data_IF_700488033031
#
_entry.id   IF_700488033031
#
_cell.length_a   1.000
_cell.length_b   1.000
_cell.length_c   1.000
_cell.angle_alpha   90.00
_cell.angle_beta   90.00
_cell.angle_gamma   90.00
#
_symmetry.space_group_name_H-M   'P 1'
#
loop_
_entity.id
_entity.type
_entity.pdbx_description
1 polymer ?
#
# COMPACT_ATOMS: atom_id res chain seq x y z
N UNK A 1 -7.78 -18.91 -9.34
CA UNK A 1 -9.36 -18.27 -8.84
C UNK A 1 -9.64 -16.81 -9.85
N UNK A 2 -10.39 -15.74 -9.35
CA UNK A 2 -10.28 -14.41 -9.70
C UNK A 2 -9.56 -13.76 -8.72
N UNK A 3 -9.43 -14.74 -7.84
CA UNK A 3 -8.35 -13.62 -6.68
C UNK A 3 -6.93 -13.72 -7.76
N UNK A 4 -6.46 -15.23 -7.87
CA UNK A 4 -5.30 -15.05 -8.19
C UNK A 4 -5.39 -14.59 -10.05
N UNK A 5 -6.04 -14.52 -10.49
CA UNK A 5 -6.26 -13.68 -11.82
C UNK A 5 -5.89 -12.51 -11.70
N UNK A 6 -6.72 -11.97 -11.19
CA UNK A 6 -7.10 -10.41 -10.77
C UNK A 6 -5.50 -10.02 -10.67
N UNK A 7 -5.01 -10.09 -9.06
CA UNK A 7 -3.75 -9.99 -8.22
C UNK A 7 -3.15 -10.19 -8.65
N UNK A 8 -2.68 -11.66 -9.51
CA UNK A 8 -1.62 -11.76 -10.08
C UNK A 8 -0.93 -10.50 -11.09
N UNK A 9 -1.37 -9.12 -11.36
CA UNK A 9 -1.15 -8.00 -12.48
C UNK A 9 0.13 -7.53 -11.25
N UNK A 10 1.24 -6.58 -12.48
CA UNK A 10 2.32 -6.42 -11.85
C UNK A 10 2.06 -4.92 -11.41
N UNK A 11 0.99 -3.80 -11.54
CA UNK A 11 0.82 -3.04 -11.07
C UNK A 11 -0.75 -2.54 -10.60
N UNK A 12 -0.79 -1.99 -9.52
CA UNK A 12 -2.38 -1.50 -8.75
C UNK A 12 -3.69 -1.27 -9.82
N UNK A 13 -3.11 -0.34 -10.91
CA UNK A 13 -3.79 0.03 -12.07
C UNK A 13 -4.58 -1.14 -12.79
N UNK A 14 -3.84 -2.13 -12.70
CA UNK A 14 -3.71 -3.17 -13.80
C UNK A 14 -4.62 -4.63 -12.72
N UNK A 15 -4.20 -4.18 -11.58
CA UNK A 15 -5.19 -4.69 -10.44
C UNK A 15 -7.03 -4.45 -10.86
N UNK A 16 -6.94 -3.26 -10.53
CA UNK A 16 -8.44 -2.34 -10.56
C UNK A 16 -8.97 -2.62 -11.88
N UNK A 17 -8.22 -3.09 -13.16
CA UNK A 17 -8.69 -2.75 -14.27
C UNK A 17 -9.00 -4.22 -14.35
N UNK A 18 -8.20 -5.47 -14.16
CA UNK A 18 -8.56 -6.51 -14.25
C UNK A 18 -10.00 -6.98 -13.51
N UNK A 19 -9.46 -7.10 -12.07
CA UNK A 19 -11.73 -6.85 -11.02
C UNK A 19 -12.50 -6.08 -12.07
N UNK A 20 -12.45 -5.26 -12.42
CA UNK A 20 -13.31 -4.22 -13.78
C UNK A 20 -14.07 -4.90 -14.18
N UNK A 21 -13.22 -5.61 -15.07
CA UNK A 21 -13.31 -6.84 -16.44
C UNK A 21 -13.42 -8.08 -16.13
N UNK A 22 -13.66 -8.62 -15.14
CA UNK A 22 -14.09 -9.52 -14.25
C UNK A 22 -15.57 -9.78 -14.11
N UNK A 23 -16.01 -8.31 -14.15
CA UNK A 23 -17.46 -7.68 -13.79
C UNK A 23 -18.43 -8.99 -12.50
N UNK A 24 -17.63 -9.78 -11.85
CA UNK A 24 -18.49 -10.82 -10.80
C UNK A 24 -18.56 -9.47 -9.69
N UNK A 25 -19.77 -9.66 -8.91
CA UNK A 25 -20.26 -9.18 -7.80
C UNK A 25 -19.03 -9.09 -6.35
N UNK A 26 -18.24 -9.97 -6.62
CA UNK A 26 -17.36 -9.69 -5.30
C UNK A 26 -16.15 -9.15 -5.93
N UNK A 27 -15.68 -8.90 -7.15
CA UNK A 27 -14.62 -8.30 -8.27
C UNK A 27 -15.05 -6.65 -7.63
N UNK A 28 -16.92 -6.12 -8.37
CA UNK A 28 -17.13 -4.96 -8.46
C UNK A 28 -16.65 -4.73 -6.44
N UNK A 29 -16.98 -5.30 -5.34
CA UNK A 29 -17.31 -4.99 -3.75
C UNK A 29 -15.79 -4.54 -3.71
N UNK A 30 -14.37 -5.34 -4.26
CA UNK A 30 -12.98 -5.20 -4.13
C UNK A 30 -12.49 -3.67 -4.95
N UNK A 31 -12.81 -3.77 -5.99
CA UNK A 31 -12.96 -2.14 -6.76
C UNK A 31 -13.38 -1.12 -5.76
N UNK A 32 -14.63 -1.01 -5.29
CA UNK A 32 -15.49 -0.13 -4.48
C UNK A 32 -14.20 0.32 -3.19
N UNK A 33 -14.40 -1.20 -2.41
CA UNK A 33 -13.23 -1.07 -1.38
C UNK A 33 -11.86 -0.40 -1.95
N UNK A 34 -10.63 -0.61 -2.91
CA UNK A 34 -10.03 -0.23 -3.08
C UNK A 34 -9.54 1.60 -3.34
N UNK A 35 -10.80 2.02 -4.17
CA UNK A 35 -10.92 3.16 -4.66
C UNK A 35 -11.75 3.98 -3.20
N UNK A 36 -11.73 3.48 -2.13
CA UNK A 36 -11.80 4.06 -0.93
C UNK A 36 -10.46 4.10 -0.40
N UNK A 37 -9.52 4.02 -0.52
CA UNK A 37 -7.92 3.70 -0.17
C UNK A 37 -7.28 4.70 -0.30
N UNK A 38 -6.46 5.12 0.31
CA UNK A 38 -5.07 5.86 -0.55
C UNK A 38 -4.62 5.26 -1.14
N UNK A 39 -3.93 5.99 -2.51
CA UNK A 39 -3.32 5.17 -3.63
C UNK A 39 -1.98 5.08 -3.58
N UNK A 40 -1.55 5.91 -2.72
CA UNK A 40 0.41 5.50 -2.78
C UNK A 40 -0.11 4.50 -1.48
N UNK A 41 -0.50 4.24 -0.34
CA UNK A 41 -0.63 3.12 0.92
C UNK A 41 -0.96 2.06 -0.24
N UNK A 42 -2.15 2.02 -0.99
CA UNK A 42 -2.66 0.86 -2.13
C UNK A 42 -1.01 0.17 -2.44
N UNK A 43 -0.31 0.83 -3.09
CA UNK A 43 1.07 0.61 -4.01
C UNK A 43 2.32 0.14 -2.97
N UNK A 44 2.20 1.06 -2.55
CA UNK A 44 3.46 0.56 -0.71
C UNK A 44 3.02 -0.62 -1.04
N UNK A 45 1.55 -0.73 -0.23
CA UNK A 45 1.64 -2.42 0.15
C UNK A 45 1.29 -3.85 -1.05
N UNK A 46 1.10 -3.20 -1.96
CA UNK A 46 1.55 -4.10 -2.97
C UNK A 46 2.56 -4.34 -3.26
N UNK A 47 3.59 -3.99 -3.41
CA UNK A 47 5.15 -3.76 -3.33
C UNK A 47 6.13 -4.62 -2.32
N UNK A 48 5.08 -4.15 -1.15
CA UNK A 48 5.68 -4.84 0.19
C UNK A 48 5.56 -6.29 0.22
N UNK A 49 4.11 -6.49 -0.31
CA UNK A 49 3.75 -8.22 -0.21
C UNK A 49 4.60 -9.24 -1.34
N UNK A 50 4.77 -8.21 -2.27
CA UNK A 50 5.77 -8.70 -3.52
C UNK A 50 7.34 -8.92 -2.88
N UNK A 51 7.76 -8.12 -2.31
CA UNK A 51 9.68 -8.11 -2.07
C UNK A 51 9.52 -8.54 -0.66
N UNK A 52 8.45 -9.03 0.21
CA UNK A 52 8.40 -9.69 1.10
C UNK A 52 8.80 -11.35 1.00
N UNK A 53 7.76 -11.48 -0.10
CA UNK A 53 7.35 -12.80 -0.67
C UNK A 53 8.76 -13.36 -1.25
N UNK A 54 9.96 -12.40 -1.44
CA UNK A 54 11.13 -12.88 -1.76
C UNK A 54 12.43 -13.01 -0.62
N UNK A 55 12.14 -12.08 0.23
CA UNK A 55 12.98 -12.38 0.99
C UNK A 55 13.29 -13.30 1.93
N UNK A 56 14.66 -14.01 2.21
CA UNK A 56 15.23 -14.82 2.95
C UNK A 56 14.75 -15.09 4.07
N UNK A 57 14.74 -14.37 5.39
CA UNK A 57 14.61 -14.04 6.52
C UNK A 57 13.58 -13.20 6.96
N UNK A 58 13.05 -13.68 8.04
CA UNK A 58 12.06 -12.65 8.69
C UNK A 58 12.35 -11.12 9.47
N UNK A 59 13.63 -11.61 9.50
CA UNK A 59 14.48 -10.31 10.09
C UNK A 59 14.96 -9.15 8.77
N UNK A 60 14.72 -9.38 7.49
CA UNK A 60 14.86 -8.85 6.30
C UNK A 60 13.19 -8.03 5.75
N UNK A 61 12.52 -9.04 6.30
CA UNK A 61 11.17 -8.95 5.62
C UNK A 61 10.40 -7.29 6.70
N UNK A 62 10.99 -7.44 8.39
CA UNK A 62 10.96 -6.68 9.68
C UNK A 62 11.54 -5.32 9.05
N UNK A 63 12.81 -5.24 8.62
CA UNK A 63 13.74 -3.98 8.40
C UNK A 63 12.67 -3.38 6.95
N UNK A 64 12.12 -4.39 6.29
CA UNK A 64 11.40 -3.48 5.53
C UNK A 64 10.42 -3.14 6.13
N UNK A 65 9.08 -3.60 6.54
CA UNK A 65 8.37 -3.34 7.16
C UNK A 65 8.58 -2.07 7.74
N UNK A 66 9.50 -1.92 9.09
CA UNK A 66 10.06 -0.98 9.70
C UNK A 66 10.26 0.28 8.70
N UNK A 67 11.06 0.50 7.78
CA UNK A 67 11.28 1.65 6.69
C UNK A 67 10.05 1.69 6.21
N UNK A 68 9.10 1.44 5.84
CA UNK A 68 7.55 2.04 5.54
C UNK A 68 6.97 2.36 6.60
N UNK A 69 7.32 1.74 7.57
CA UNK A 69 6.21 2.58 8.93
C UNK A 69 7.10 3.19 9.55
N UNK A 70 8.07 3.64 9.37
CA UNK A 70 9.26 4.75 10.09
C UNK A 70 8.43 6.21 9.10
N UNK A 71 8.41 5.81 7.74
CA UNK A 71 8.28 7.24 6.75
C UNK A 71 6.85 7.10 6.70
N UNK A 72 5.81 6.08 7.09
CA UNK A 72 4.17 6.42 6.45
C UNK A 72 3.38 6.81 7.68
N UNK A 73 4.07 6.89 9.54
CA UNK A 73 3.47 7.64 10.55
C UNK A 73 3.44 8.94 10.08
N UNK A 74 4.60 9.44 9.29
CA UNK A 74 5.08 11.08 9.43
C UNK A 74 4.19 11.66 8.03
N UNK A 75 2.88 10.87 6.78
CA UNK A 75 2.81 11.01 6.06
C UNK A 75 1.69 11.45 6.04
N UNK A 76 1.35 12.24 5.00
CA UNK A 76 -0.24 13.27 5.15
C UNK A 76 -1.06 12.33 5.15
N UNK A 77 -1.26 10.77 4.15
CA UNK A 77 -2.71 9.90 4.04
C UNK A 77 -1.97 9.37 5.47
N UNK A 78 -1.49 9.05 6.09
CA UNK A 78 -1.33 8.08 7.50
C UNK A 78 -2.48 9.17 8.68
N UNK A 79 -2.09 10.50 8.70
CA UNK A 79 -2.55 11.31 9.82
C UNK A 79 -4.01 11.74 9.05
N UNK A 80 -4.57 12.16 8.14
CA UNK A 80 -5.63 11.71 7.19
C UNK A 80 -6.82 10.83 7.33
N UNK A 81 -5.86 9.54 7.25
CA UNK A 81 -6.47 7.94 7.67
C UNK A 81 -7.10 8.45 9.28
N UNK A 82 -5.89 8.80 10.08
CA UNK A 82 -6.52 8.66 11.32
C UNK A 82 -7.24 9.53 12.20
N UNK A 83 -7.26 10.70 11.53
CA UNK A 83 -8.21 11.81 11.35
C UNK A 83 -9.98 11.41 11.16
N UNK A 84 -9.79 10.98 9.73
CA UNK A 84 -11.21 10.54 9.08
C UNK A 84 -11.75 9.47 9.83
N UNK A 85 -11.23 7.90 10.08
CA UNK A 85 -11.46 7.13 10.89
C UNK A 85 -11.71 7.04 12.53
N UNK A 86 -10.71 8.25 13.00
CA UNK A 86 -10.88 7.64 14.59
C UNK A 86 -10.98 8.93 15.48
N UNK A 87 -10.51 9.90 14.59
CA UNK A 87 -11.04 11.15 15.29
C UNK A 87 -11.89 11.82 14.51
N UNK A 88 -12.38 12.41 13.69
CA UNK A 88 -13.74 12.95 13.16
C UNK A 88 -14.39 11.96 12.87
N UNK A 89 -14.27 10.31 12.56
CA UNK A 89 -15.46 9.75 12.13
C UNK A 89 -16.08 9.64 11.36
N UNK A 90 -15.63 11.00 10.19
CA UNK A 90 -16.43 11.31 8.63
C UNK A 90 -16.47 10.19 8.08
N UNK A 91 -15.72 9.33 8.19
CA UNK A 91 -14.90 8.19 6.99
C UNK A 91 -14.95 8.65 5.26
N UNK A 92 -14.50 9.85 5.44
CA UNK A 92 -14.01 11.14 4.34
C UNK A 92 -13.08 11.69 4.09
N UNK A 93 -11.64 10.28 4.09
CA UNK A 93 -10.75 10.79 3.63
C UNK A 93 -10.06 11.55 2.69
N UNK A 94 -9.50 12.46 2.67
CA UNK A 94 -9.03 13.39 1.68
C UNK A 94 -7.22 12.80 1.05
N UNK A 95 -7.44 12.23 0.68
CA UNK A 95 -5.94 11.40 -0.05
C UNK A 95 -5.27 12.12 -1.03
N UNK A 96 -4.27 12.44 -0.65
CA UNK A 96 -3.12 13.13 -1.59
C UNK A 96 -1.58 12.11 -1.95
N UNK A 97 -1.61 11.72 -3.17
CA UNK A 97 -2.61 11.75 -4.56
C UNK A 97 -4.04 11.08 -4.23
N UNK A 98 -5.15 12.04 -4.67
CA UNK A 98 -6.28 10.69 -4.85
C UNK A 98 -6.53 10.17 -5.83
N UNK A 99 -5.52 9.61 -7.16
CA UNK A 99 -5.47 8.54 -7.96
C UNK A 99 -4.51 7.60 -7.81
N UNK A 100 -4.28 6.30 -8.00
CA UNK A 100 -3.31 5.67 -8.73
C UNK A 100 -2.23 6.24 -9.24
N UNK A 101 -3.04 5.99 -10.53
CA UNK A 101 -2.32 7.05 -11.55
C UNK A 101 -1.50 8.21 -11.42
N UNK A 102 -1.62 8.77 -10.16
CA UNK A 102 -1.17 10.34 -10.08
C UNK A 102 -0.05 9.99 -8.90
N UNK A 103 0.13 8.57 -8.34
CA UNK A 103 1.42 8.18 -7.44
C UNK A 103 2.67 7.82 -8.56
N UNK A 104 3.60 7.70 -8.34
CA UNK A 104 5.40 8.11 -9.34
C UNK A 104 5.78 6.65 -8.65
N UNK A 105 6.44 5.84 -9.31
CA UNK A 105 7.28 5.02 -8.74
C UNK A 105 8.57 5.34 -7.83
N UNK A 106 8.49 7.03 -7.85
CA UNK A 106 9.70 7.42 -7.27
C UNK A 106 8.99 7.94 -5.69
N UNK A 107 7.34 7.90 -5.32
CA UNK A 107 7.02 8.47 -4.61
C UNK A 107 6.71 6.71 -3.70
N UNK A 108 6.85 5.75 -4.52
CA UNK A 108 6.99 4.76 -3.90
C UNK A 108 8.20 4.16 -2.94
N UNK A 109 9.30 4.66 -3.94
CA UNK A 109 10.68 3.90 -3.71
C UNK A 109 11.13 4.46 -2.45
N UNK A 110 11.19 5.77 -1.89
CA UNK A 110 11.49 6.72 -0.99
C UNK A 110 10.43 6.02 0.12
N UNK A 111 9.81 4.75 1.03
CA UNK A 111 9.70 4.08 1.44
C UNK A 111 10.31 2.31 1.96
N UNK A 112 10.69 2.04 0.96
CA UNK A 112 11.62 1.13 0.75
C UNK A 112 13.21 1.61 1.28
N UNK A 113 13.68 2.50 1.26
CA UNK A 113 15.16 2.94 0.90
C UNK A 113 15.64 2.84 2.43
N UNK A 114 17.28 2.55 2.66
CA UNK A 114 17.86 2.57 4.09
C UNK A 114 17.26 3.91 4.72
N UNK A 115 17.46 3.40 5.96
CA UNK A 115 17.13 4.15 7.27
C UNK A 115 18.88 5.49 7.57
N UNK A 116 19.83 4.54 7.23
CA UNK A 116 21.42 4.91 7.70
C UNK A 116 21.38 4.17 9.08
N UNK A 117 21.54 5.31 9.94
CA UNK A 117 21.84 5.09 11.58
C UNK A 117 20.59 4.24 11.99
N UNK A 118 19.16 5.00 11.77
CA UNK A 118 17.93 4.62 12.12
C UNK A 118 17.09 3.15 11.30
N UNK A 119 18.37 2.49 10.97
CA UNK A 119 17.76 1.37 10.34
C UNK A 119 17.42 0.04 11.60
N UNK A 120 16.12 -0.51 11.29
CA UNK A 120 16.00 -1.55 12.31
C UNK A 120 17.28 -2.60 12.51
N UNK A 121 17.68 -2.70 14.13
CA UNK A 121 18.75 -3.79 14.03
C UNK A 121 18.00 -5.08 15.10
N UNK A 122 18.15 -6.10 14.99
CA UNK A 122 18.14 -7.30 15.59
C UNK A 122 19.18 -7.08 16.39
N UNK A 123 18.89 -7.58 17.92
CA UNK A 123 20.25 -7.67 18.61
C UNK A 123 20.74 -9.08 18.36
N UNK A 124 22.08 -9.34 19.10
CA UNK A 124 22.42 -10.57 19.24
C UNK A 124 21.88 -11.12 20.15
#
# INVERSE_FOLDING_TARGET
DVIDTCFAKDTAEEIVAALEANGDDWAAEQVATLRTKSPETVKVALRQVREGGKMATFEDNMRMEYRIGWRKVQSHDFLEGVRAVIIDKDNDPKWRPSRLEDVSDEDIAKYFEPLGPDELTFGD
#
